data_IF_707588168686
#
_entry.id   IF_707588168686
#
_cell.length_a   1.000
_cell.length_b   1.000
_cell.length_c   1.000
_cell.angle_alpha   90.00
_cell.angle_beta   90.00
_cell.angle_gamma   90.00
#
_symmetry.space_group_name_H-M   'P 1'
#
loop_
_entity.id
_entity.type
_entity.pdbx_description
1 polymer ?
#
# COMPACT_ATOMS: atom_id res chain seq x y z
N UNK A 1 -26.29 5.41 24.60
CA UNK A 1 -25.60 6.04 23.74
C UNK A 1 -24.54 5.38 23.15
N UNK A 2 -24.15 4.65 22.07
CA UNK A 2 -23.30 3.24 21.77
C UNK A 2 -21.77 3.93 22.40
N UNK A 3 -21.26 2.89 22.53
CA UNK A 3 -19.49 3.54 22.62
C UNK A 3 -18.88 3.83 21.20
N UNK A 4 -17.82 4.75 21.43
CA UNK A 4 -16.91 5.43 20.43
C UNK A 4 -16.61 4.13 19.90
N UNK A 5 -16.80 4.24 18.23
CA UNK A 5 -15.80 2.88 18.50
C UNK A 5 -14.30 3.17 18.31
N UNK A 6 -13.98 1.99 18.28
CA UNK A 6 -12.07 1.73 18.88
C UNK A 6 -11.60 2.12 17.46
N UNK A 7 -10.71 2.39 18.09
CA UNK A 7 -9.46 3.19 16.39
C UNK A 7 -9.07 1.91 15.56
N UNK A 8 -9.00 1.85 14.40
CA UNK A 8 -8.58 1.37 13.78
C UNK A 8 -7.76 0.71 13.57
N UNK A 9 -7.39 -0.50 13.67
CA UNK A 9 -6.21 -1.41 13.09
C UNK A 9 -5.60 -0.83 12.08
N UNK A 10 -4.10 -0.01 12.45
CA UNK A 10 -3.36 0.72 10.98
C UNK A 10 -1.90 -0.14 10.96
N UNK A 11 -1.52 -1.23 10.06
CA UNK A 11 -0.51 -1.94 10.16
C UNK A 11 0.01 -1.55 8.62
N UNK A 12 1.67 -0.61 8.80
CA UNK A 12 1.89 -0.24 8.28
C UNK A 12 3.54 -0.68 8.17
N UNK A 13 4.19 -0.96 6.84
CA UNK A 13 5.66 -1.35 7.21
C UNK A 13 6.34 -0.86 5.60
N UNK A 14 7.38 -0.13 5.24
CA UNK A 14 8.27 -0.14 3.95
C UNK A 14 9.02 -1.23 4.33
N UNK A 15 9.23 -2.30 2.96
CA UNK A 15 9.92 -2.86 2.59
C UNK A 15 11.13 -3.10 1.66
N UNK A 16 12.18 -3.45 2.43
CA UNK A 16 14.08 -3.38 1.47
C UNK A 16 14.08 -4.73 0.80
N UNK A 17 13.56 -5.79 1.06
CA UNK A 17 13.59 -7.23 0.53
C UNK A 17 12.30 -7.81 -0.20
N UNK A 18 11.67 -8.35 -1.21
CA UNK A 18 11.15 -8.91 -1.50
C UNK A 18 9.74 -9.73 -0.34
N UNK A 19 8.68 -9.67 -0.53
CA UNK A 19 7.74 -9.98 0.53
C UNK A 19 6.56 -10.92 -0.30
N UNK A 20 6.20 -11.98 -0.01
CA UNK A 20 5.01 -12.47 -0.05
C UNK A 20 3.67 -11.98 0.26
N UNK A 21 2.91 -11.16 -0.72
CA UNK A 21 1.49 -10.36 -0.17
C UNK A 21 0.57 -11.56 0.23
N UNK A 22 0.68 -12.74 -0.08
CA UNK A 22 -0.55 -13.10 0.48
C UNK A 22 -0.06 -13.94 1.66
N UNK A 23 1.40 -14.29 2.12
CA UNK A 23 1.17 -14.30 3.67
C UNK A 23 1.05 -12.86 4.46
N UNK A 24 1.54 -12.16 4.06
CA UNK A 24 1.59 -11.05 4.93
C UNK A 24 -0.40 -10.63 5.05
N UNK A 25 -1.10 -10.81 4.03
CA UNK A 25 -2.83 -10.97 3.93
C UNK A 25 -2.97 -11.95 4.94
N UNK A 26 -2.67 -13.16 5.23
CA UNK A 26 -2.71 -14.24 5.99
C UNK A 26 -2.24 -13.94 7.74
N UNK A 27 -1.13 -13.37 7.74
CA UNK A 27 -0.75 -13.14 8.90
C UNK A 27 -1.57 -11.48 9.22
N UNK A 28 -1.88 -10.91 8.45
CA UNK A 28 -3.14 -9.75 9.20
C UNK A 28 -4.32 -10.08 9.24
N UNK A 29 -4.84 -11.07 8.77
CA UNK A 29 -6.22 -11.39 9.40
C UNK A 29 -6.40 -12.63 10.92
N UNK A 30 -5.23 -13.08 10.48
CA UNK A 30 -4.78 -13.81 12.05
C UNK A 30 -4.47 -12.81 13.12
N UNK A 31 -4.39 -11.53 13.18
CA UNK A 31 -4.21 -10.53 13.90
C UNK A 31 -6.11 -10.05 13.75
N UNK A 32 -6.58 -10.15 12.75
CA UNK A 32 -7.71 -9.15 12.99
C UNK A 32 -8.69 -10.58 13.93
N UNK A 33 -9.04 -11.75 13.51
CA UNK A 33 -9.70 -12.60 13.89
C UNK A 33 -9.49 -12.36 15.71
N UNK A 34 -8.25 -12.43 16.32
CA UNK A 34 -7.95 -12.25 17.77
C UNK A 34 -8.30 -10.56 18.22
N UNK A 35 -8.87 -9.77 17.60
CA UNK A 35 -8.69 -8.58 17.94
C UNK A 35 -10.23 -7.81 17.95
N UNK A 36 -10.22 -6.73 18.41
CA UNK A 36 -11.65 -5.98 18.06
C UNK A 36 -12.15 -5.23 17.07
N UNK A 37 -11.21 -5.66 16.13
CA UNK A 37 -11.85 -5.40 14.48
C UNK A 37 -12.11 -7.09 13.79
N UNK A 38 -12.12 -8.10 14.30
CA UNK A 38 -13.22 -9.32 14.31
C UNK A 38 -14.81 -8.92 13.89
N UNK A 39 -15.02 -8.03 14.16
CA UNK A 39 -16.23 -7.95 13.83
C UNK A 39 -16.51 -7.31 11.82
N UNK A 40 -15.35 -7.53 11.82
CA UNK A 40 -15.50 -6.90 10.04
C UNK A 40 -15.93 -8.02 8.79
N UNK A 41 -16.79 -7.69 8.32
CA UNK A 41 -17.85 -8.92 7.34
C UNK A 41 -16.95 -8.64 6.01
N UNK A 42 -16.43 -7.87 5.30
CA UNK A 42 -15.95 -7.68 4.53
C UNK A 42 -14.82 -7.07 4.14
N UNK A 43 -14.27 -7.67 3.13
CA UNK A 43 -12.59 -7.34 3.28
C UNK A 43 -12.51 -6.89 1.49
N UNK A 44 -10.96 -6.12 1.42
CA UNK A 44 -10.83 -5.60 -0.12
C UNK A 44 -9.56 -5.60 0.02
N UNK A 45 -8.80 -6.37 -1.15
CA UNK A 45 -6.65 -6.06 -1.74
C UNK A 45 -7.02 -5.54 -2.71
N UNK A 46 -5.74 -5.31 -2.64
CA UNK A 46 -5.11 -4.77 -4.41
C UNK A 46 -3.83 -5.10 -3.52
N UNK A 47 -3.11 -5.81 -4.85
CA UNK A 47 -1.69 -6.28 -5.49
C UNK A 47 -1.15 -5.34 -6.35
N UNK A 48 0.10 -4.26 -6.14
CA UNK A 48 0.61 -4.21 -7.36
C UNK A 48 1.55 -4.67 -7.48
N UNK A 49 1.86 -4.41 -8.97
CA UNK A 49 3.74 -5.23 -9.52
C UNK A 49 3.88 -4.49 -10.62
N UNK A 50 5.77 -4.23 -10.62
CA UNK A 50 6.68 -3.80 -11.59
C UNK A 50 5.99 -4.23 -13.11
N UNK A 51 5.31 -3.34 -13.76
CA UNK A 51 5.33 -3.53 -15.30
C UNK A 51 6.66 -4.20 -15.63
N UNK A 52 6.67 -4.28 -17.20
CA UNK A 52 7.84 -5.03 -17.58
C UNK A 52 8.04 -4.24 -18.72
N UNK A 53 7.99 -2.69 -18.81
CA UNK A 53 7.98 -1.37 -19.55
C UNK A 53 8.01 -0.38 -19.03
N UNK A 54 9.21 0.33 -18.70
CA UNK A 54 9.51 1.64 -18.83
C UNK A 54 8.36 2.39 -19.25
N UNK A 55 8.37 3.87 -18.87
CA UNK A 55 7.67 5.09 -19.36
C UNK A 55 7.62 5.39 -20.37
N UNK A 56 8.96 5.25 -21.47
CA UNK A 56 8.76 5.32 -22.41
C UNK A 56 8.93 4.44 -23.38
N UNK A 57 8.50 2.94 -23.37
CA UNK A 57 7.69 2.11 -24.02
C UNK A 57 9.39 0.62 -24.20
N UNK A 58 10.48 0.77 -23.62
CA UNK A 58 11.38 0.45 -24.00
C UNK A 58 11.24 -0.87 -22.60
N UNK A 59 11.85 -2.04 -22.84
CA UNK A 59 11.73 -3.05 -21.30
C UNK A 59 12.50 -2.62 -20.53
N UNK A 60 12.26 -3.00 -19.09
CA UNK A 60 12.00 -2.45 -18.07
C UNK A 60 13.35 -3.49 -17.48
N UNK A 61 14.09 -2.80 -16.81
CA UNK A 61 15.33 -3.96 -16.08
C UNK A 61 15.11 -3.68 -14.41
N UNK A 62 15.15 -2.80 -14.57
CA UNK A 62 14.45 -2.61 -12.95
C UNK A 62 13.29 -1.39 -12.68
N UNK A 63 12.79 -1.33 -11.99
CA UNK A 63 12.55 -0.02 -10.94
C UNK A 63 13.07 -0.34 -9.70
N UNK A 64 13.77 1.67 -9.30
CA UNK A 64 14.02 1.60 -8.29
C UNK A 64 13.33 3.13 -7.80
N UNK A 65 12.68 2.31 -6.20
CA UNK A 65 12.23 3.29 -5.71
C UNK A 65 13.16 3.68 -3.96
N UNK A 66 13.23 4.96 -4.31
CA UNK A 66 13.81 6.02 -3.48
C UNK A 66 12.65 6.42 -2.29
N UNK A 67 12.85 6.67 -0.72
CA UNK A 67 12.40 7.33 -0.07
C UNK A 67 12.77 8.24 0.90
N UNK A 68 12.42 9.25 1.98
CA UNK A 68 12.44 9.37 2.73
C UNK A 68 12.85 9.05 4.05
N UNK A 69 13.51 8.05 4.87
CA UNK A 69 13.53 6.97 5.88
C UNK A 69 12.77 7.73 6.86
N UNK A 70 12.13 6.86 7.91
CA UNK A 70 10.69 7.61 9.05
C UNK A 70 9.99 8.79 8.51
N UNK A 71 10.00 9.59 7.77
CA UNK A 71 8.83 10.81 7.38
C UNK A 71 7.79 9.86 6.32
N UNK A 72 8.35 9.01 5.49
CA UNK A 72 7.08 8.29 4.54
C UNK A 72 6.46 7.53 5.37
N UNK A 73 7.18 6.61 6.16
CA UNK A 73 6.41 5.58 7.06
C UNK A 73 4.94 6.35 8.01
N UNK A 74 5.42 7.64 8.83
CA UNK A 74 5.24 8.51 9.31
C UNK A 74 3.76 8.96 8.62
N UNK A 75 4.12 9.38 7.36
CA UNK A 75 3.48 10.10 6.25
C UNK A 75 1.69 8.78 5.87
N UNK A 76 2.42 8.10 5.92
CA UNK A 76 2.24 6.51 5.40
C UNK A 76 0.68 6.20 6.30
N UNK A 77 1.49 5.62 7.73
CA UNK A 77 0.24 5.56 8.80
C UNK A 77 -0.68 6.72 9.40
N UNK A 78 -0.67 8.21 9.08
CA UNK A 78 -1.24 9.16 8.99
C UNK A 78 -2.32 9.02 8.25
N UNK A 79 -2.36 9.02 6.73
CA UNK A 79 -2.57 9.06 5.85
C UNK A 79 -3.62 7.50 6.35
N UNK A 80 -3.36 6.58 6.50
CA UNK A 80 -3.84 5.30 6.73
C UNK A 80 -4.98 5.65 8.19
N UNK A 81 -4.71 5.94 9.21
CA UNK A 81 -5.68 6.71 10.04
C UNK A 81 -6.87 7.27 9.71
N UNK A 82 -5.97 8.41 8.84
CA UNK A 82 -7.59 9.09 8.66
C UNK A 82 -8.38 9.12 7.55
N UNK A 83 -7.94 7.92 6.49
CA UNK A 83 -9.04 7.31 5.69
C UNK A 83 -9.74 6.10 6.72
N UNK A 84 -9.37 5.26 7.29
CA UNK A 84 -9.88 4.52 8.38
C UNK A 84 -10.88 5.22 9.24
N UNK A 85 -10.78 6.46 9.37
CA UNK A 85 -11.71 6.97 10.14
C UNK A 85 -12.52 7.52 9.42
N UNK A 86 -12.41 8.13 8.47
CA UNK A 86 -13.33 8.37 7.41
C UNK A 86 -14.07 7.99 6.69
N UNK A 87 -13.73 6.29 6.71
CA UNK A 87 -14.35 5.80 6.14
C UNK A 87 -15.43 4.48 7.16
N UNK A 88 -15.04 4.54 8.41
CA UNK A 88 -15.28 3.84 9.33
C UNK A 88 -14.83 2.19 9.18
N UNK A 89 -13.79 2.10 8.78
CA UNK A 89 -12.97 0.82 8.33
C UNK A 89 -12.50 0.43 9.94
N UNK A 90 -12.45 -1.02 9.82
CA UNK A 90 -11.95 -1.57 10.95
C UNK A 90 -10.51 -1.76 10.73
N UNK A 91 -9.80 -2.07 10.05
CA UNK A 91 -8.45 -2.15 9.79
C UNK A 91 -7.83 -1.76 8.44
N UNK A 92 -6.63 -1.26 8.33
CA UNK A 92 -5.82 -1.32 7.16
C UNK A 92 -4.69 -1.71 7.20
N UNK A 93 -4.38 -2.75 6.19
CA UNK A 93 -2.68 -2.87 6.00
C UNK A 93 -2.50 -2.15 4.79
N UNK A 94 -0.67 -1.61 5.31
CA UNK A 94 0.09 -1.35 3.93
C UNK A 94 1.12 -1.95 3.69
N UNK A 95 1.54 -3.25 2.63
CA UNK A 95 3.07 -3.37 2.93
C UNK A 95 3.57 -2.02 1.24
N UNK A 96 4.33 -1.76 1.32
CA UNK A 96 5.10 -1.46 0.41
C UNK A 96 6.76 -1.49 0.27
N UNK A 97 7.05 -2.03 -1.05
CA UNK A 97 8.87 -1.82 -1.03
C UNK A 97 9.54 -0.96 -1.58
N UNK A 98 10.61 -0.34 -1.46
CA UNK A 98 11.51 0.14 -1.43
C UNK A 98 12.76 0.11 -2.21
N UNK A 99 13.56 0.09 -2.75
CA UNK A 99 14.56 -0.53 -3.19
C UNK A 99 14.81 -0.41 -4.81
N UNK A 100 16.10 -1.11 -5.57
CA UNK A 100 15.31 -1.67 -6.78
C UNK A 100 14.69 -3.45 -7.00
N UNK A 101 13.70 -3.10 -8.30
CA UNK A 101 12.42 -4.20 -8.28
C UNK A 101 12.56 -4.53 -9.71
N UNK A 102 12.46 -5.89 -9.86
CA UNK A 102 12.31 -6.50 -11.21
C UNK A 102 10.99 -6.01 -11.91
N UNK A 103 10.61 -6.58 -12.65
CA UNK A 103 9.59 -6.65 -13.22
C UNK A 103 9.03 -7.79 -12.99
N UNK A 104 7.34 -8.04 -12.54
CA UNK A 104 6.37 -8.94 -11.98
C UNK A 104 6.57 -8.98 -9.80
N UNK A 105 7.59 -8.38 -9.79
CA UNK A 105 7.84 -8.20 -8.28
C UNK A 105 6.52 -7.41 -7.82
N UNK A 106 6.00 -7.76 -6.52
CA UNK A 106 4.84 -6.69 -5.81
C UNK A 106 5.59 -5.56 -5.19
N UNK A 107 5.04 -4.34 -5.80
CA UNK A 107 5.35 -3.39 -5.15
C UNK A 107 5.28 -2.68 -3.85
N UNK A 108 3.18 -2.98 -4.17
CA UNK A 108 2.31 -2.56 -2.75
C UNK A 108 1.69 -3.79 -2.69
N UNK A 109 1.01 -3.42 -1.52
CA UNK A 109 -0.20 -4.42 -1.06
C UNK A 109 -0.84 -3.56 -0.22
N UNK A 110 -2.06 -3.20 -0.32
CA UNK A 110 -3.29 -2.54 0.69
C UNK A 110 -4.65 -3.45 0.94
N UNK A 111 -4.51 -3.62 2.19
CA UNK A 111 -5.60 -4.83 2.64
C UNK A 111 -6.77 -3.85 3.32
N UNK A 112 -8.35 -3.83 3.34
CA UNK A 112 -8.68 -3.03 4.18
C UNK A 112 -9.99 -4.44 4.82
N UNK A 113 -10.55 -4.06 5.78
CA UNK A 113 -11.36 -4.71 6.69
C UNK A 113 -12.48 -3.70 7.28
N UNK A 114 -13.66 -4.08 7.08
CA UNK A 114 -14.78 -3.70 7.26
C UNK A 114 -16.30 -3.73 7.45
N UNK A 115 -17.17 -3.57 8.15
CA UNK A 115 -18.97 -4.11 8.03
C UNK A 115 -18.92 -4.51 6.70
N UNK A 116 -19.01 -3.68 6.20
CA UNK A 116 -19.58 -3.63 4.24
C UNK A 116 -18.48 -3.64 3.07
N UNK A 117 -18.78 -3.91 2.30
CA UNK A 117 -17.79 -4.09 0.82
C UNK A 117 -17.73 -2.72 -0.23
N UNK A 118 -18.54 -1.67 0.46
CA UNK A 118 -18.35 -0.12 0.26
C UNK A 118 -17.32 0.15 0.53
N UNK A 119 -17.39 0.52 1.72
CA UNK A 119 -16.39 0.79 3.01
C UNK A 119 -15.12 0.25 2.34
N UNK A 120 -15.27 -0.86 2.55
CA UNK A 120 -13.76 -1.65 1.91
C UNK A 120 -13.16 -1.05 0.98
N UNK A 121 -13.93 -1.52 -0.13
CA UNK A 121 -13.29 -1.14 -1.48
C UNK A 121 -12.74 0.19 -1.63
N UNK A 122 -14.06 1.25 -1.59
CA UNK A 122 -13.57 2.82 -1.04
C UNK A 122 -12.23 3.35 -0.74
N UNK A 123 -12.49 2.65 0.99
CA UNK A 123 -10.89 3.27 1.42
C UNK A 123 -9.82 2.44 0.59
N UNK A 124 -10.28 0.66 0.01
CA UNK A 124 -8.72 0.29 -0.02
C UNK A 124 -8.16 1.54 -1.47
N UNK A 125 -9.17 1.69 -2.56
CA UNK A 125 -8.73 2.61 -3.45
C UNK A 125 -8.35 4.23 -3.17
N UNK A 126 -9.15 4.44 -2.18
CA UNK A 126 -8.44 6.44 -1.48
C UNK A 126 -6.99 5.52 -0.90
N UNK A 127 -6.88 4.96 -0.01
CA UNK A 127 -5.24 4.46 0.21
C UNK A 127 -4.04 4.86 -0.58
N UNK A 128 -4.60 3.78 -2.21
CA UNK A 128 -3.97 3.62 -3.02
C UNK A 128 -3.59 5.22 -4.02
N UNK A 129 -4.77 5.76 -3.82
CA UNK A 129 -3.78 7.18 -4.58
C UNK A 129 -3.19 7.72 -3.86
N UNK A 130 -4.17 8.09 -2.87
CA UNK A 130 -3.70 9.12 -1.47
C UNK A 130 -1.51 8.70 -1.55
N UNK A 131 -1.84 7.65 -0.84
CA UNK A 131 0.11 6.80 -1.45
C UNK A 131 0.31 7.26 -2.54
N UNK A 132 -0.25 7.81 -3.83
CA UNK A 132 0.33 7.85 -5.01
C UNK A 132 0.89 9.18 -4.76
N UNK A 133 -0.31 10.53 -4.21
CA UNK A 133 -0.17 11.80 -4.20
C UNK A 133 0.73 12.47 -3.43
N UNK A 134 0.92 11.77 -2.09
CA UNK A 134 1.30 12.42 -0.67
C UNK A 134 2.29 11.19 -0.69
N UNK A 135 2.73 10.11 -0.89
CA UNK A 135 4.08 9.62 -0.23
C UNK A 135 5.04 9.96 -0.77
N UNK A 136 6.05 10.58 -0.26
CA UNK A 136 7.69 10.70 -0.70
C UNK A 136 8.30 9.57 -1.21
N UNK A 137 8.22 9.37 -2.26
CA UNK A 137 8.41 8.25 -2.87
C UNK A 137 9.34 8.35 -4.31
N UNK A 138 10.39 8.38 -4.86
CA UNK A 138 11.09 8.96 -6.16
C UNK A 138 10.87 7.58 -7.01
N UNK A 139 10.80 7.68 -8.25
CA UNK A 139 10.78 6.61 -9.23
C UNK A 139 11.99 6.62 -10.20
N UNK A 140 13.24 6.01 -10.49
CA UNK A 140 13.93 5.96 -11.24
C UNK A 140 13.86 4.26 -11.73
N UNK A 141 13.97 4.55 -13.32
CA UNK A 141 13.31 3.26 -14.29
C UNK A 141 14.76 2.83 -14.68
N UNK A 142 15.41 1.52 -14.47
CA UNK A 142 16.47 1.47 -15.46
C UNK A 142 16.58 0.59 -16.65
N UNK A 143 16.88 1.19 -17.59
CA UNK A 143 16.85 0.39 -19.01
C UNK A 143 18.29 0.69 -19.80
N UNK A 144 18.88 -0.75 -20.10
CA UNK A 144 20.26 -0.82 -20.74
C UNK A 144 20.71 -0.40 -19.71
N UNK A 145 20.67 -0.73 -18.85
CA UNK A 145 22.23 -0.25 -17.46
C UNK A 145 21.94 1.10 -17.09
N UNK A 146 20.98 2.14 -17.71
CA UNK A 146 21.15 3.35 -17.49
C UNK A 146 19.64 3.79 -16.78
N UNK A 147 19.86 4.23 -15.61
CA UNK A 147 18.86 4.92 -14.61
C UNK A 147 18.39 6.02 -14.95
N UNK A 148 17.01 6.51 -15.28
CA UNK A 148 16.15 7.89 -15.60
C UNK A 148 15.21 7.75 -14.40
N UNK A 149 15.42 9.22 -13.69
CA UNK A 149 14.29 9.33 -13.44
C UNK A 149 13.16 9.86 -13.99
N UNK A 150 12.00 9.76 -12.88
CA UNK A 150 10.95 9.88 -13.84
C UNK A 150 10.04 10.76 -12.94
N UNK A 151 9.74 11.86 -14.01
CA UNK A 151 9.12 13.23 -13.26
C UNK A 151 7.56 12.82 -13.44
N UNK A 152 7.04 12.35 -12.22
CA UNK A 152 5.73 12.98 -11.75
C UNK A 152 4.94 10.90 -11.80
N UNK A 153 3.58 11.23 -11.05
CA UNK A 153 3.22 10.15 -11.04
C UNK A 153 2.14 9.95 -11.85
N UNK A 154 2.28 8.80 -12.91
CA UNK A 154 1.24 8.09 -14.32
C UNK A 154 -0.23 8.56 -13.43
N UNK A 155 -0.96 9.56 -13.69
CA UNK A 155 -2.52 9.37 -13.24
C UNK A 155 -3.10 7.82 -13.84
N UNK A 156 -3.97 7.55 -13.58
CA UNK A 156 -4.99 6.58 -13.49
C UNK A 156 -5.37 6.73 -15.19
#
# INVERSE_FOLDING_TARGET
>A
MAPPPLPALVDVELLTTHFDPLHSLEAWQALLSKGPAAIAAAEAHFIGRVRPMASDGAPLEALELEHYPGMSERRIVAISQALAHQHGVAAVLVRHRVGRLKPGETIVMVAVAADRRGPALRCCQEVLETLKHEAPFWKREWVNGCGHWVAGNTPL
#
